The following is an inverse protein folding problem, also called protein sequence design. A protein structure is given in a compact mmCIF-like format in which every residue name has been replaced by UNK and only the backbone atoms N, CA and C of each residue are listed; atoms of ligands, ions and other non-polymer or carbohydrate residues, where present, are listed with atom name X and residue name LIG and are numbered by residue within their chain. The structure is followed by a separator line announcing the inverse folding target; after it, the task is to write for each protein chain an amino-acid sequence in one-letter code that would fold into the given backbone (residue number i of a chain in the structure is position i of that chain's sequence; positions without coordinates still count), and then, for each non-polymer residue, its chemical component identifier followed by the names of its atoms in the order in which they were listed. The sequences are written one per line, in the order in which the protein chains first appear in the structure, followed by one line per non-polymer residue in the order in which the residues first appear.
data_IF_515392829219
#
_entry.id   IF_515392829219
#
_cell.length_a   1.000
_cell.length_b   1.000
_cell.length_c   1.000
_cell.angle_alpha   90.00
_cell.angle_beta   90.00
_cell.angle_gamma   90.00
#
_symmetry.space_group_name_H-M   'P 1'
#
loop_
_entity.id
_entity.type
_entity.pdbx_description
1 polymer ?
#
# COMPACT_ATOMS: atom_id res chain seq x y z
N UNK A 1 -14.67 26.18 27.51
CA UNK A 1 -13.32 25.74 27.07
C UNK A 1 -14.32 25.09 25.68
N UNK A 2 -14.13 25.67 24.50
CA UNK A 2 -14.25 24.46 23.21
C UNK A 2 -14.15 23.62 22.96
N UNK A 3 -15.02 22.79 23.34
CA UNK A 3 -15.52 21.49 22.67
C UNK A 3 -13.78 21.01 21.36
N UNK A 4 -13.18 19.90 21.86
CA UNK A 4 -12.12 19.87 20.69
C UNK A 4 -12.28 19.39 19.44
N UNK A 5 -12.23 20.47 18.32
CA UNK A 5 -13.25 19.73 17.30
C UNK A 5 -11.84 19.18 16.17
N UNK A 6 -11.95 17.65 16.40
CA UNK A 6 -11.26 16.75 15.56
C UNK A 6 -11.26 16.71 14.46
N UNK A 7 -12.42 17.06 13.70
CA UNK A 7 -12.60 17.19 12.33
C UNK A 7 -12.10 18.34 11.79
N UNK A 8 -11.83 19.67 12.71
CA UNK A 8 -10.95 20.69 12.28
C UNK A 8 -9.34 20.39 11.83
N UNK A 9 -9.14 19.36 12.85
CA UNK A 9 -7.97 19.00 12.96
C UNK A 9 -7.17 18.45 11.74
N UNK A 10 -7.95 17.45 11.11
CA UNK A 10 -8.47 16.05 10.53
C UNK A 10 -8.27 17.35 8.90
N UNK A 11 -8.71 18.43 8.80
CA UNK A 11 -8.94 19.17 7.73
C UNK A 11 -7.44 20.15 7.27
N UNK A 12 -6.98 20.72 8.62
CA UNK A 12 -6.08 21.46 8.67
C UNK A 12 -4.93 20.75 8.41
N UNK A 13 -4.63 19.45 8.61
CA UNK A 13 -3.69 18.37 8.25
C UNK A 13 -3.71 18.00 6.49
N UNK A 14 -4.85 18.00 6.17
CA UNK A 14 -5.45 17.48 4.42
C UNK A 14 -4.59 18.76 4.06
N UNK A 15 -5.10 20.17 4.11
CA UNK A 15 -5.30 20.88 3.56
C UNK A 15 -3.53 21.78 3.10
N UNK A 16 -2.59 20.92 3.93
CA UNK A 16 -0.87 21.16 3.88
C UNK A 16 -0.18 20.08 2.48
N UNK A 17 -1.49 19.23 2.20
CA UNK A 17 -1.10 18.50 0.64
C UNK A 17 -0.42 17.13 1.12
N UNK A 18 -1.49 16.26 1.85
CA UNK A 18 -0.25 15.03 2.18
C UNK A 18 -0.52 13.92 1.11
N UNK A 19 1.35 13.65 1.20
CA UNK A 19 1.77 12.52 0.90
C UNK A 19 0.58 11.12 1.19
N UNK A 20 0.17 10.46 0.19
CA UNK A 20 -1.24 9.10 0.51
C UNK A 20 -0.33 8.16 0.40
N UNK A 21 -0.51 7.24 1.90
CA UNK A 21 0.13 5.85 1.73
C UNK A 21 -0.71 4.67 1.88
N UNK A 22 -0.76 3.84 0.93
CA UNK A 22 -1.65 3.22 1.20
C UNK A 22 -1.36 1.60 0.97
N UNK A 23 -1.53 1.08 2.41
CA UNK A 23 -1.38 -0.25 2.83
C UNK A 23 -2.20 -1.33 2.91
N UNK A 24 -2.04 -2.25 2.96
CA UNK A 24 -2.97 -3.87 2.36
C UNK A 24 -4.58 -3.57 3.00
N UNK A 25 -4.62 -2.35 4.03
CA UNK A 25 -6.15 -2.01 4.13
C UNK A 25 -7.07 -1.80 3.22
N UNK A 26 -6.19 -0.67 2.74
CA UNK A 26 -6.96 0.25 1.61
C UNK A 26 -7.51 -0.75 0.20
N UNK A 27 -6.57 -2.06 0.21
CA UNK A 27 -7.58 -2.64 -1.25
C UNK A 27 -8.44 -4.00 -0.54
N UNK A 28 -8.06 -4.25 0.61
CA UNK A 28 -8.96 -5.25 1.31
C UNK A 28 -10.45 -4.33 1.56
N UNK A 29 -10.82 -3.11 1.25
CA UNK A 29 -12.12 -2.66 1.51
C UNK A 29 -12.93 -2.84 -0.16
N UNK A 30 -11.97 -3.00 -1.20
CA UNK A 30 -12.64 -3.88 -2.26
C UNK A 30 -12.69 -5.17 -2.87
N UNK A 31 -12.29 -5.70 -1.45
CA UNK A 31 -12.06 -7.28 -1.53
C UNK A 31 -10.87 -8.01 -2.28
N UNK A 32 -9.92 -7.03 -2.28
CA UNK A 32 -8.23 -7.67 -2.90
C UNK A 32 -7.96 -8.28 -1.56
N UNK A 33 -7.45 -9.55 -1.24
CA UNK A 33 -6.81 -10.73 -0.56
C UNK A 33 -5.66 -9.71 0.41
N UNK A 34 -5.86 -9.81 1.48
CA UNK A 34 -4.91 -9.31 2.23
C UNK A 34 -3.80 -10.24 2.89
N UNK A 35 -2.96 -10.26 3.48
CA UNK A 35 -1.49 -10.95 3.90
C UNK A 35 -2.14 -11.83 4.41
N UNK A 36 -3.16 -11.92 5.45
CA UNK A 36 -3.99 -13.54 6.13
C UNK A 36 -4.62 -14.39 5.30
N UNK A 37 -5.06 -13.91 4.33
CA UNK A 37 -5.66 -14.33 3.31
C UNK A 37 -4.57 -15.32 2.09
N UNK A 38 -3.71 -14.25 2.20
CA UNK A 38 -2.45 -14.42 1.06
C UNK A 38 -1.69 -16.04 1.92
N UNK A 39 -1.28 -15.73 3.09
CA UNK A 39 -1.12 -16.99 4.15
C UNK A 39 -1.79 -17.94 3.91
N UNK A 40 -2.96 -18.02 3.92
CA UNK A 40 -3.80 -19.26 3.58
C UNK A 40 -3.96 -19.96 2.62
N UNK A 41 -3.72 -19.09 1.57
CA UNK A 41 -3.46 -19.52 -0.16
C UNK A 41 -2.20 -19.96 -0.36
N UNK A 42 -0.55 -19.90 0.01
CA UNK A 42 0.55 -19.70 -0.13
C UNK A 42 0.16 -21.29 0.19
N UNK A 43 -0.04 -21.83 1.39
CA UNK A 43 -0.20 -23.19 2.07
C UNK A 43 -1.13 -24.02 1.02
N UNK A 44 -1.75 -23.77 0.30
CA UNK A 44 -2.84 -24.27 -0.54
C UNK A 44 -2.51 -24.95 -1.70
N UNK A 45 -1.49 -23.61 -2.01
CA UNK A 45 -1.27 -23.68 -3.66
C UNK A 45 0.49 -24.17 -4.06
N UNK A 46 0.85 -23.66 -3.14
CA UNK A 46 2.26 -23.66 -3.57
C UNK A 46 2.51 -25.27 -3.50
N UNK A 47 3.16 -25.80 -4.96
CA UNK A 47 3.23 -27.47 -4.79
C UNK A 47 5.21 -27.43 -4.08
N UNK A 48 4.82 -29.20 -3.44
CA UNK A 48 6.14 -29.45 -3.06
C UNK A 48 6.64 -30.77 -3.66
N UNK A 49 5.80 -31.19 -4.57
CA UNK A 49 6.30 -32.67 -5.53
C UNK A 49 7.55 -33.13 -5.56
N UNK A 50 8.01 -32.15 -5.89
CA UNK A 50 9.23 -32.10 -6.58
C UNK A 50 10.30 -31.07 -6.08
N UNK A 51 10.26 -30.50 -4.93
CA UNK A 51 11.26 -30.16 -4.29
C UNK A 51 12.24 -31.33 -3.35
N UNK A 52 13.67 -30.32 -3.43
CA UNK A 52 14.69 -31.29 -2.54
C UNK A 52 14.09 -31.30 -0.72
N UNK A 53 14.99 -32.29 -0.60
CA UNK A 53 14.89 -32.34 1.35
C UNK A 53 14.79 -31.02 1.72
N UNK A 54 15.81 -30.40 1.29
CA UNK A 54 16.44 -28.83 2.07
C UNK A 54 15.10 -27.77 2.18
N UNK A 55 14.41 -28.24 0.63
CA UNK A 55 13.49 -27.40 0.06
C UNK A 55 12.55 -27.65 0.94
N UNK A 56 12.28 -29.00 0.92
CA UNK A 56 10.49 -29.03 2.30
C UNK A 56 10.84 -28.96 3.14
N UNK A 57 11.91 -28.81 4.19
CA UNK A 57 12.02 -28.87 5.80
C UNK A 57 11.86 -27.14 5.84
N UNK A 58 12.03 -26.29 4.71
CA UNK A 58 12.34 -24.89 4.40
C UNK A 58 11.13 -24.26 4.75
N UNK A 59 10.44 -24.96 3.83
CA UNK A 59 9.17 -24.86 3.57
C UNK A 59 8.09 -25.40 4.48
N UNK A 60 8.03 -26.65 5.12
CA UNK A 60 7.61 -26.96 5.99
C UNK A 60 7.44 -25.66 7.38
N UNK A 61 9.11 -25.88 7.66
CA UNK A 61 9.18 -24.45 8.85
C UNK A 61 8.50 -23.05 8.34
N UNK A 62 8.01 -22.72 7.64
CA UNK A 62 7.07 -21.63 6.63
C UNK A 62 5.91 -22.13 7.58
N UNK A 63 5.21 -23.28 6.72
CA UNK A 63 3.81 -23.48 7.26
C UNK A 63 3.62 -23.51 8.48
N UNK A 64 4.32 -24.28 9.69
CA UNK A 64 4.24 -24.57 11.17
C UNK A 64 4.43 -22.86 11.57
N UNK A 65 5.27 -21.87 11.19
CA UNK A 65 5.15 -20.67 12.05
C UNK A 65 4.31 -20.14 11.47
N UNK A 66 2.96 -20.13 10.72
CA UNK A 66 2.11 -19.25 9.78
C UNK A 66 0.61 -19.96 11.16
N UNK A 67 0.63 -21.30 10.71
CA UNK A 67 -0.68 -21.83 11.83
C UNK A 67 0.12 -21.47 13.61
N UNK A 68 1.08 -21.07 14.04
CA UNK A 68 1.11 -20.61 14.98
C UNK A 68 1.23 -19.04 15.32
N UNK A 69 0.36 -18.51 14.64
CA UNK A 69 -0.07 -17.39 14.32
C UNK A 69 1.40 -16.35 13.81
N UNK A 70 2.45 -16.84 13.41
CA UNK A 70 3.66 -16.25 13.02
C UNK A 70 2.89 -14.97 11.91
N UNK A 71 2.80 -13.60 12.11
CA UNK A 71 3.18 -12.91 10.81
C UNK A 71 3.74 -13.08 9.34
N UNK A 72 2.76 -13.35 8.57
CA UNK A 72 3.57 -13.64 6.78
C UNK A 72 5.11 -13.50 6.53
N UNK A 73 5.30 -12.03 6.96
CA UNK A 73 6.47 -11.52 6.49
C UNK A 73 7.46 -12.19 7.69
N UNK A 74 7.45 -12.35 8.79
CA UNK A 74 8.19 -12.82 9.71
C UNK A 74 7.98 -14.16 9.86
N UNK A 75 7.46 -14.49 9.17
CA UNK A 75 7.43 -16.57 8.48
C UNK A 75 8.55 -16.67 7.44
N UNK A 76 8.26 -16.06 6.76
CA UNK A 76 9.01 -15.84 5.35
C UNK A 76 10.49 -15.95 5.43
N UNK A 77 10.83 -15.12 6.31
CA UNK A 77 11.98 -14.65 6.82
C UNK A 77 12.64 -15.34 7.47
N UNK A 78 12.19 -16.06 8.52
CA UNK A 78 12.83 -17.17 9.28
C UNK A 78 12.90 -18.49 8.30
N UNK A 79 12.27 -18.68 7.46
CA UNK A 79 11.89 -20.10 6.93
C UNK A 79 13.41 -20.26 5.81
N UNK A 80 13.70 -19.08 5.71
CA UNK A 80 14.75 -18.87 4.31
C UNK A 80 14.34 -19.81 3.35
N UNK A 81 13.66 -19.43 2.77
CA UNK A 81 12.73 -20.12 1.08
C UNK A 81 14.47 -20.37 0.43
N UNK A 82 14.24 -21.40 -0.57
CA UNK A 82 15.16 -21.62 -1.94
C UNK A 82 14.68 -20.68 -2.64
N UNK A 83 15.23 -20.21 -4.03
CA UNK A 83 14.69 -19.34 -5.18
C UNK A 83 14.13 -20.05 -5.81
N UNK A 84 13.18 -21.66 -5.75
CA UNK A 84 12.69 -22.43 -6.63
C UNK A 84 11.59 -22.21 -5.41
N UNK A 85 11.31 -22.37 -4.59
CA UNK A 85 10.17 -21.59 -3.36
C UNK A 85 9.43 -20.67 -3.48
N UNK A 86 10.49 -19.71 -3.52
CA UNK A 86 10.36 -18.12 -3.60
C UNK A 86 9.76 -17.86 -5.16
N UNK A 87 10.07 -18.84 -6.04
CA UNK A 87 9.55 -18.50 -6.99
C UNK A 87 7.97 -19.09 -7.12
N UNK A 88 7.87 -19.81 -6.77
CA UNK A 88 6.60 -20.32 -6.44
C UNK A 88 5.98 -19.52 -5.71
N UNK A 89 5.81 -18.85 -4.61
CA UNK A 89 5.20 -18.11 -4.11
C UNK A 89 5.08 -16.68 -4.41
N UNK A 90 5.88 -16.00 -5.47
CA UNK A 90 5.69 -15.12 -6.49
C UNK A 90 4.59 -15.15 -7.48
N UNK A 91 4.86 -16.83 -7.96
CA UNK A 91 3.91 -16.80 -8.89
C UNK A 91 2.36 -17.11 -8.10
N UNK A 92 2.62 -17.38 -7.26
CA UNK A 92 0.91 -18.39 -6.15
C UNK A 92 0.40 -16.59 -6.04
N UNK A 93 1.06 -15.81 -5.20
CA UNK A 93 0.78 -14.25 -5.10
C UNK A 93 -0.22 -13.50 -6.43
N UNK A 94 0.82 -13.45 -7.27
CA UNK A 94 -0.12 -13.38 -8.52
C UNK A 94 -1.38 -13.54 -8.96
N UNK A 95 -1.38 -14.75 -8.56
CA UNK A 95 -2.34 -15.61 -9.09
C UNK A 95 -3.98 -15.73 -8.09
N UNK A 96 -3.29 -14.98 -6.70
CA UNK A 96 -4.28 -14.63 -6.39
C UNK A 96 -4.63 -12.99 -6.22
N UNK A 97 -3.79 -12.59 -6.65
CA UNK A 97 -3.96 -10.91 -6.30
C UNK A 97 -5.06 -10.71 -7.52
N UNK A 98 -3.86 -10.83 -9.14
CA UNK A 98 -4.31 -10.37 -10.15
C UNK A 98 -6.29 -10.70 -10.62
N UNK A 99 -6.66 -12.06 -10.24
CA UNK A 99 -7.80 -11.84 -10.63
C UNK A 99 -9.08 -11.03 -9.93
N UNK A 100 -8.28 -10.99 -8.53
CA UNK A 100 -8.97 -9.62 -7.50
C UNK A 100 -9.25 -8.59 -7.92
N UNK A 101 -7.87 -8.06 -8.37
CA UNK A 101 -7.42 -6.73 -8.92
C UNK A 101 -9.01 -7.00 -10.31
N UNK A 102 -8.41 -7.37 -11.28
CA UNK A 102 -8.97 -7.41 -12.33
C UNK A 102 -11.05 -6.92 -11.97
N UNK A 103 -11.36 -7.58 -11.18
CA UNK A 103 -12.58 -7.75 -10.65
C UNK A 103 -12.82 -6.16 -10.36
N UNK A 104 -11.95 -5.88 -9.65
CA UNK A 104 -12.51 -4.59 -8.98
C UNK A 104 -11.86 -3.21 -10.07
N UNK A 105 -11.38 -3.54 -11.41
CA UNK A 105 -11.01 -2.95 -12.27
C UNK A 105 -12.37 -2.70 -13.08
N UNK A 106 -12.91 -4.26 -13.34
CA UNK A 106 -14.11 -4.03 -14.22
C UNK A 106 -15.52 -3.39 -12.95
N UNK A 107 -15.76 -3.47 -12.20
CA UNK A 107 -16.66 -3.02 -11.51
C UNK A 107 -16.77 -1.09 -11.55
N UNK A 108 -14.98 -0.90 -11.14
CA UNK A 108 -14.88 0.74 -11.41
C UNK A 108 -15.37 0.96 -13.27
N UNK A 109 -14.95 0.19 -13.98
CA UNK A 109 -15.91 0.51 -15.35
C UNK A 109 -16.88 0.46 -15.37
N UNK A 110 -18.00 -0.14 -15.18
CA UNK A 110 -19.06 -0.26 -14.55
C UNK A 110 -19.83 1.46 -13.76
N UNK A 111 -18.99 1.77 -12.22
CA UNK A 111 -19.29 2.79 -11.87
C UNK A 111 -18.51 3.75 -11.67
N UNK A 112 -18.75 5.13 -12.28
CA UNK A 112 -18.22 6.03 -12.38
C UNK A 112 -18.03 6.72 -10.99
N UNK A 113 -18.04 6.05 -9.66
CA UNK A 113 -18.11 6.46 -8.45
C UNK A 113 -17.66 5.04 -7.27
N UNK A 114 -17.06 4.07 -8.37
CA UNK A 114 -16.44 3.18 -7.13
C UNK A 114 -15.52 3.64 -6.35
N UNK A 115 -14.31 4.13 -7.06
CA UNK A 115 -13.25 4.38 -5.70
C UNK A 115 -13.23 5.42 -4.84
N UNK A 116 -13.47 5.45 -3.70
CA UNK A 116 -13.07 6.62 -2.27
C UNK A 116 -12.05 6.98 -2.94
N UNK A 117 -10.71 6.66 -3.07
CA UNK A 117 -9.69 7.69 -2.97
C UNK A 117 -9.93 8.17 -4.48
N UNK A 118 -10.77 8.30 -5.77
CA UNK A 118 -10.75 9.02 -6.71
C UNK A 118 -11.89 10.31 -5.89
N UNK A 119 -12.08 10.32 -5.05
CA UNK A 119 -13.26 10.91 -4.42
C UNK A 119 -12.22 11.97 -3.82
N UNK A 120 -11.44 11.70 -2.67
CA UNK A 120 -9.95 12.43 -2.39
C UNK A 120 -9.27 13.15 -3.12
N UNK A 121 -8.73 12.70 -4.33
CA UNK A 121 -8.20 13.00 -5.56
C UNK A 121 -8.20 13.96 -6.24
N UNK A 122 -10.01 14.06 -6.18
CA UNK A 122 -11.02 15.31 -7.02
C UNK A 122 -10.71 16.49 -6.19
N UNK A 123 -10.20 16.66 -4.66
CA UNK A 123 -10.12 17.54 -3.88
C UNK A 123 -8.69 18.22 -3.95
N UNK A 124 -7.61 17.29 -4.12
CA UNK A 124 -6.14 17.63 -3.96
C UNK A 124 -6.23 18.53 -5.34
N UNK A 125 -6.74 17.86 -6.76
CA UNK A 125 -6.58 18.47 -7.98
C UNK A 125 -7.62 19.55 -8.22
N UNK A 126 -8.53 20.05 -7.03
CA UNK A 126 -8.86 21.42 -7.28
C UNK A 126 -8.43 22.32 -6.57
N UNK A 127 -6.86 22.14 -5.47
CA UNK A 127 -5.67 23.19 -5.42
C UNK A 127 -5.06 23.24 -6.46
N UNK A 128 -4.03 24.50 -5.40
CA UNK A 128 -2.79 24.52 -6.40
C UNK A 128 -1.34 23.82 -6.25
N UNK A 129 -2.02 22.26 -5.73
CA UNK A 129 -1.14 20.71 -5.48
C UNK A 129 -1.12 20.41 -7.33
N UNK A 130 0.31 20.79 -8.01
CA UNK A 130 0.58 19.89 -9.27
C UNK A 130 1.34 18.83 -9.13
N UNK A 131 1.85 17.66 -8.33
CA UNK A 131 1.93 17.04 -8.19
C UNK A 131 1.41 16.28 -6.46
N UNK A 132 0.30 14.67 -6.93
CA UNK A 132 0.24 14.46 -5.96
C UNK A 132 1.53 13.29 -5.91
N UNK A 133 1.71 13.26 -4.32
CA UNK A 133 2.52 11.49 -4.09
C UNK A 133 1.50 10.51 -3.78
N UNK A 134 1.63 9.33 -3.94
CA UNK A 134 1.04 8.40 -3.76
C UNK A 134 1.64 7.38 -3.59
N UNK A 135 2.48 6.65 -2.38
CA UNK A 135 3.28 5.32 -1.81
C UNK A 135 2.38 4.14 -1.24
N UNK A 136 2.58 3.09 -2.28
CA UNK A 136 2.33 1.92 -1.42
C UNK A 136 3.04 0.42 -1.26
N UNK A 137 2.63 -0.21 -0.70
CA UNK A 137 3.30 -1.59 -0.53
C UNK A 137 2.28 -3.04 -1.07
N UNK A 138 1.19 -1.87 -1.34
CA UNK A 138 0.42 -3.07 -2.45
C UNK A 138 0.75 -3.64 -3.58
N UNK A 139 0.23 -4.88 -4.26
CA UNK A 139 0.65 -4.83 -5.38
C UNK A 139 -0.10 -5.17 -6.39
N UNK A 140 -1.64 -4.55 -6.25
CA UNK A 140 -2.67 -3.67 -7.35
C UNK A 140 -2.69 -2.58 -7.62
N UNK A 141 -3.80 -2.31 -8.68
CA UNK A 141 -3.35 -1.49 -9.52
C UNK A 141 -4.30 -0.08 -9.05
N UNK A 142 -4.74 -0.64 -7.51
CA UNK A 142 -6.22 0.19 -7.20
C UNK A 142 -5.97 1.68 -7.45
N UNK A 143 -4.45 1.89 -6.95
CA UNK A 143 -4.36 3.35 -7.26
C UNK A 143 -4.45 3.94 -8.74
N UNK A 144 -3.92 3.59 -9.79
CA UNK A 144 -3.84 4.19 -11.08
C UNK A 144 -5.54 3.87 -11.39
N UNK A 145 -6.92 2.77 -11.02
CA UNK A 145 -7.74 3.02 -11.44
C UNK A 145 -8.73 4.00 -10.78
N UNK A 146 -8.33 4.57 -9.78
CA UNK A 146 -8.40 5.76 -8.82
C UNK A 146 -8.54 7.41 -9.63
N UNK A 147 -7.10 7.25 -9.92
CA UNK A 147 -6.57 8.05 -10.91
C UNK A 147 -7.28 8.28 -12.32
N UNK A 148 -7.77 7.46 -12.71
CA UNK A 148 -8.08 7.07 -14.58
C UNK A 148 -9.53 7.47 -14.25
N UNK A 149 -10.12 7.02 -13.08
CA UNK A 149 -11.31 7.60 -12.76
C UNK A 149 -11.65 9.10 -12.81
N UNK A 150 -11.14 9.68 -12.46
CA UNK A 150 -11.39 11.38 -12.09
C UNK A 150 -10.60 11.97 -13.60
N UNK A 151 -9.72 11.32 -14.33
CA UNK A 151 -8.96 11.17 -15.59
C UNK A 151 -7.70 12.27 -15.35
N UNK A 152 -7.56 12.06 -13.99
CA UNK A 152 -6.07 12.32 -13.58
C UNK A 152 -4.86 11.25 -13.94
N UNK A 153 -3.99 11.71 -15.08
CA UNK A 153 -2.55 11.61 -14.92
C UNK A 153 -1.48 10.82 -13.91
N UNK A 154 -1.24 9.53 -13.91
CA UNK A 154 -0.62 8.95 -13.23
C UNK A 154 0.75 8.45 -13.79
N UNK A 155 1.61 8.50 -12.93
CA UNK A 155 3.11 7.42 -13.42
C UNK A 155 3.62 7.01 -12.06
N UNK A 156 3.77 5.64 -12.19
CA UNK A 156 4.24 4.81 -11.91
C UNK A 156 5.85 4.02 -11.99
N UNK A 157 7.05 5.26 -12.42
CA UNK A 157 8.33 5.05 -12.78
C UNK A 157 8.37 4.13 -14.66
N UNK A 158 6.96 4.28 -15.05
CA UNK A 158 7.29 3.41 -16.04
C UNK A 158 6.57 4.58 -17.55
N UNK A 159 6.71 3.76 -18.56
CA UNK A 159 5.85 4.77 -19.76
C UNK A 159 4.60 4.39 -20.04
N UNK A 160 3.59 5.17 -20.55
CA UNK A 160 2.52 4.42 -21.03
C UNK A 160 2.03 3.31 -22.18
N UNK A 161 1.10 2.92 -22.20
CA UNK A 161 0.52 1.78 -22.73
C UNK A 161 0.75 1.14 -22.57
N UNK A 162 0.00 -0.56 -23.25
CA UNK A 162 0.12 -1.56 -23.24
C UNK A 162 0.80 -2.18 -23.00
N UNK A 163 2.16 -2.02 -23.29
CA UNK A 163 3.63 -2.40 -22.58
C UNK A 163 4.18 -1.28 -22.61
N UNK A 164 4.33 -1.56 -21.22
CA UNK A 164 5.30 -0.22 -20.45
C UNK A 164 6.68 -0.85 -20.32
N UNK A 165 7.83 0.15 -20.49
CA UNK A 165 8.95 0.05 -20.14
C UNK A 165 9.47 1.22 -18.79
N UNK A 166 10.43 1.14 -18.24
CA UNK A 166 11.33 2.14 -17.41
C UNK A 166 11.48 3.57 -17.94
N UNK A 167 10.80 4.44 -17.62
CA UNK A 167 10.96 6.22 -17.83
C UNK A 167 11.18 6.67 -16.65
N UNK A 168 12.20 7.88 -16.96
CA UNK A 168 12.05 8.71 -15.85
C UNK A 168 10.93 9.70 -15.88
N UNK A 169 10.92 10.17 -14.61
CA UNK A 169 10.09 11.03 -14.12
C UNK A 169 10.18 12.15 -15.25
N UNK A 170 8.90 13.25 -15.44
CA UNK A 170 8.98 14.12 -16.28
C UNK A 170 9.22 13.93 -18.14
N UNK A 171 9.22 12.90 -18.60
CA UNK A 171 9.41 12.66 -19.95
C UNK A 171 7.81 12.82 -20.44
N UNK A 172 6.60 12.81 -19.90
CA UNK A 172 5.68 13.02 -20.01
C UNK A 172 5.42 14.25 -19.45
N UNK A 173 5.27 15.70 -19.95
CA UNK A 173 4.53 16.56 -19.29
C UNK A 173 3.13 16.86 -19.05
N UNK A 174 2.75 17.37 -17.87
CA UNK A 174 0.99 17.39 -17.46
C UNK A 174 0.69 18.32 -16.76
N UNK A 175 -0.49 19.00 -16.86
CA UNK A 175 -0.54 20.26 -15.46
C UNK A 175 -0.93 19.72 -14.44
N UNK A 176 -1.29 18.77 -14.02
CA UNK A 176 -1.30 17.90 -13.15
C UNK A 176 -1.11 16.68 -13.12
N UNK A 177 -0.62 16.10 -11.92
CA UNK A 177 -0.09 14.69 -12.19
C UNK A 177 0.10 13.48 -10.62
N UNK A 178 -0.35 12.44 -10.65
CA UNK A 178 -0.30 11.73 -9.30
C UNK A 178 0.76 10.81 -9.93
N UNK A 179 1.93 10.94 -9.12
CA UNK A 179 3.21 9.40 -8.58
C UNK A 179 3.14 8.73 -7.55
N UNK A 180 2.75 7.27 -8.20
CA UNK A 180 2.68 6.56 -7.88
C UNK A 180 3.69 5.49 -7.44
N UNK A 181 4.38 5.28 -6.37
CA UNK A 181 5.32 4.85 -5.97
C UNK A 181 4.86 3.37 -5.17
N UNK A 182 5.26 1.91 -6.05
CA UNK A 182 5.36 0.98 -5.93
C UNK A 182 6.15 0.39 -5.19
N UNK A 183 6.46 0.24 -3.95
CA UNK A 183 7.92 -0.14 -3.05
C UNK A 183 7.86 -1.32 -3.34
N UNK A 184 7.04 -2.46 -3.30
CA UNK A 184 6.74 -3.67 -3.31
C UNK A 184 6.84 -4.41 -4.78
N UNK A 185 6.60 -3.87 -5.87
CA UNK A 185 6.48 -4.06 -7.08
C UNK A 185 5.09 -4.44 -7.31
N UNK A 186 4.16 -4.61 -8.56
CA UNK A 186 2.92 -4.90 -9.13
C UNK A 186 2.84 -5.90 -9.66
N UNK A 187 1.20 -6.28 -9.81
CA UNK A 187 0.96 -7.30 -10.51
C UNK A 187 1.25 -7.51 -12.10
N UNK A 188 1.18 -6.18 -12.44
CA UNK A 188 1.38 -5.72 -14.03
C UNK A 188 3.16 -5.37 -14.27
N UNK A 189 4.10 -5.98 -13.54
CA UNK A 189 5.48 -5.50 -13.71
C UNK A 189 5.57 -7.45 -13.77
N UNK A 190 6.44 -7.36 -15.08
CA UNK A 190 7.38 -8.87 -15.19
C UNK A 190 8.71 -8.50 -15.75
N UNK A 191 9.48 -9.15 -15.01
CA UNK A 191 11.25 -9.50 -15.91
C UNK A 191 10.93 -10.42 -16.84
N UNK A 192 11.71 -9.71 -18.27
CA UNK A 192 11.39 -10.91 -19.29
C UNK A 192 13.25 -11.81 -19.29
N UNK A 193 13.04 -12.71 -19.83
CA UNK A 193 14.20 -13.73 -20.48
C UNK A 193 15.37 -12.76 -20.20
N UNK A 194 15.45 -11.76 -20.54
CA UNK A 194 16.69 -10.78 -20.95
C UNK A 194 17.17 -9.67 -19.55
N UNK A 195 16.33 -9.90 -18.77
CA UNK A 195 16.02 -9.33 -17.65
C UNK A 195 15.86 -8.04 -17.24
N UNK A 196 14.88 -7.45 -18.88
CA UNK A 196 14.51 -6.27 -18.43
C UNK A 196 13.41 -6.04 -17.80
N UNK A 197 12.99 -5.56 -17.20
CA UNK A 197 11.79 -4.84 -16.23
C UNK A 197 10.24 -4.50 -17.22
N UNK A 198 9.55 -4.89 -17.49
CA UNK A 198 8.44 -4.31 -18.60
C UNK A 198 6.90 -4.04 -17.28
N UNK A 199 6.45 -3.58 -17.82
CA UNK A 199 4.90 -3.45 -17.42
C UNK A 199 3.90 -3.62 -18.30
N UNK A 200 2.77 -4.65 -17.93
CA UNK A 200 2.20 -5.05 -19.09
C UNK A 200 0.53 -5.06 -18.62
N UNK A 201 0.04 -3.76 -19.05
CA UNK A 201 -1.42 -3.29 -18.38
C UNK A 201 -2.32 -4.70 -18.95
N UNK A 202 -3.10 -4.80 -17.41
CA UNK A 202 -4.28 -5.93 -17.33
C UNK A 202 -4.07 -7.07 -18.25
N UNK A 203 -2.74 -7.72 -18.27
CA UNK A 203 -2.09 -8.91 -17.95
C UNK A 203 -3.15 -9.93 -17.35
N UNK A 204 -3.92 -11.18 -18.07
CA UNK A 204 -4.71 -12.19 -17.26
C UNK A 204 -4.00 -13.32 -16.98
N UNK A 205 -2.62 -13.16 -17.89
CA UNK A 205 -1.71 -14.56 -17.09
C UNK A 205 -0.22 -13.83 -17.13
N UNK A 206 0.59 -14.74 -16.64
CA UNK A 206 1.76 -14.89 -16.58
C UNK A 206 2.08 -14.85 -18.14
N UNK A 207 3.04 -13.78 -18.77
CA UNK A 207 3.43 -14.39 -19.85
C UNK A 207 4.66 -15.29 -20.45
N UNK A 208 4.68 -15.71 -21.30
CA UNK A 208 5.64 -17.23 -21.53
C UNK A 208 6.87 -16.46 -21.23
N UNK A 209 7.58 -17.10 -20.33
CA UNK A 209 9.11 -16.93 -20.26
C UNK A 209 9.39 -15.67 -19.29
N UNK A 210 8.66 -14.97 -18.96
CA UNK A 210 8.55 -13.56 -18.01
C UNK A 210 8.24 -14.43 -16.48
N UNK A 211 8.96 -13.26 -15.24
CA UNK A 211 8.31 -13.89 -13.75
C UNK A 211 7.93 -12.59 -13.48
N UNK A 212 6.60 -12.69 -12.29
CA UNK A 212 6.19 -11.74 -11.93
C UNK A 212 7.45 -10.88 -11.35
N UNK A 213 7.18 -9.39 -11.09
CA UNK A 213 8.30 -8.43 -10.61
C UNK A 213 7.21 -7.50 -9.17
N UNK A 214 7.23 -8.81 -8.10
CA UNK A 214 6.72 -8.77 -6.90
C UNK A 214 7.90 -8.59 -5.77
N UNK A 215 7.72 -8.59 -4.71
CA UNK A 215 8.90 -8.62 -3.62
C UNK A 215 7.60 -8.84 -2.37
N UNK A 216 7.80 -10.37 -2.70
CA UNK A 216 7.24 -11.26 -1.24
C UNK A 216 7.90 -10.82 -0.14
N UNK A 217 7.09 -10.77 1.05
CA UNK A 217 7.92 -10.23 2.01
C UNK A 217 8.85 -11.91 2.57
N UNK A 218 9.75 -11.25 3.58
CA UNK A 218 11.13 -12.27 4.04
C UNK A 218 12.12 -11.73 3.04
N UNK A 219 13.53 -12.81 3.04
CA UNK A 219 15.00 -12.56 3.11
C UNK A 219 15.30 -12.07 1.91
N UNK A 220 14.46 -12.26 1.02
CA UNK A 220 14.62 -11.88 -0.73
C UNK A 220 14.23 -10.53 -1.07
N UNK A 221 13.33 -9.95 0.11
CA UNK A 221 13.67 -8.42 -0.44
C UNK A 221 14.45 -7.50 -0.03
N UNK A 222 15.41 -7.91 0.64
CA UNK A 222 16.90 -7.54 0.62
C UNK A 222 17.52 -7.69 -0.45
N UNK A 223 17.23 -7.85 -1.29
CA UNK A 223 18.49 -8.98 -2.53
C UNK A 223 17.24 -8.29 -3.40
N UNK A 224 16.02 -8.26 -3.80
CA UNK A 224 15.67 -7.71 -4.88
C UNK A 224 15.51 -6.19 -5.05
N UNK A 225 15.42 -5.32 -3.81
CA UNK A 225 15.17 -4.05 -3.77
C UNK A 225 16.12 -3.09 -3.83
N UNK A 226 17.55 -3.90 -4.13
CA UNK A 226 18.95 -3.14 -4.32
C UNK A 226 18.49 -2.89 -5.92
N UNK A 227 17.83 -3.62 -6.80
CA UNK A 227 18.04 -3.75 -8.21
C UNK A 227 16.66 -3.22 -8.86
N UNK A 228 16.59 -2.38 -10.02
CA UNK A 228 15.88 -1.95 -10.84
C UNK A 228 14.92 -2.84 -10.84
N UNK A 229 13.86 -2.23 -10.77
CA UNK A 229 13.18 -1.12 -10.51
C UNK A 229 13.08 -0.13 -9.38
N UNK A 230 12.94 -1.51 -8.38
CA UNK A 230 12.79 -0.81 -6.51
C UNK A 230 13.92 -0.12 -5.85
N UNK A 231 15.05 -0.09 -6.68
CA UNK A 231 16.00 0.96 -6.26
C UNK A 231 15.38 2.78 -6.66
N UNK A 232 15.18 2.79 -7.96
CA UNK A 232 14.57 4.13 -8.26
C UNK A 232 12.95 4.51 -7.70
N UNK A 233 12.33 3.30 -7.82
CA UNK A 233 11.37 3.53 -7.07
C UNK A 233 11.13 3.83 -5.30
N UNK A 234 11.81 3.44 -4.79
CA UNK A 234 11.91 3.49 -2.91
C UNK A 234 12.48 4.70 -3.21
N UNK A 235 13.50 5.62 -3.81
CA UNK A 235 14.34 6.59 -4.23
C UNK A 235 13.24 7.32 -4.10
N UNK A 236 12.44 7.28 -4.90
CA UNK A 236 11.28 8.25 -5.02
C UNK A 236 10.47 8.56 -4.21
N UNK A 237 10.26 7.39 -3.45
CA UNK A 237 9.04 7.12 -2.27
C UNK A 237 9.49 8.15 -1.15
N UNK A 238 11.21 7.61 -1.23
CA UNK A 238 11.67 8.46 -0.07
C UNK A 238 11.92 10.04 -0.29
N UNK A 239 12.05 10.36 -1.68
CA UNK A 239 12.04 11.88 -1.81
C UNK A 239 10.55 12.83 -1.50
N UNK A 240 9.53 11.82 -2.17
CA UNK A 240 8.19 12.18 -2.01
C UNK A 240 7.84 12.56 -0.19
N UNK A 241 8.50 11.56 0.37
CA UNK A 241 8.13 11.42 1.94
C UNK A 241 9.28 12.50 2.15
N UNK A 242 10.33 13.09 2.06
CA UNK A 242 10.98 14.10 2.66
C UNK A 242 10.22 15.21 2.17
N UNK A 243 9.97 15.35 0.70
CA UNK A 243 8.97 16.89 0.15
C UNK A 243 8.05 17.05 0.98
N UNK A 244 6.85 16.36 1.21
CA UNK A 244 5.66 16.39 1.95
C UNK A 244 5.45 17.22 3.49
N UNK A 245 4.30 17.75 3.53
CA UNK A 245 4.21 18.43 4.49
C UNK A 245 2.69 17.87 5.55
N UNK A 246 2.29 16.68 4.90
CA UNK A 246 1.49 16.12 5.74
C UNK A 246 1.66 14.82 5.14
N UNK A 247 1.07 13.75 6.00
CA UNK A 247 0.68 12.26 5.75
C UNK A 247 -0.42 11.99 5.99
N UNK A 248 -1.26 10.90 4.82
CA UNK A 248 -2.59 10.46 4.73
C UNK A 248 -2.15 9.16 4.94
N UNK A 249 -2.25 8.22 5.51
CA UNK A 249 -2.09 6.65 5.82
C UNK A 249 -3.16 5.82 5.72
N UNK A 250 -3.84 5.26 4.72
CA UNK A 250 -4.79 4.63 4.42
C UNK A 250 -4.91 3.19 4.33
N UNK A 251 -5.34 2.60 6.05
CA UNK A 251 -4.65 1.06 5.72
C UNK A 251 -3.75 0.64 6.08
N UNK A 252 -2.75 1.28 6.48
CA UNK A 252 -1.42 0.91 6.68
C UNK A 252 -1.18 0.65 7.99
N UNK A 253 -0.29 -0.63 8.15
CA UNK A 253 -0.15 -1.20 9.51
C UNK A 253 1.24 -1.00 10.01
N UNK A 254 1.74 -0.04 9.42
CA UNK A 254 3.17 0.04 10.23
C UNK A 254 4.08 -1.02 10.12
N UNK A 255 4.29 -2.18 9.20
CA UNK A 255 5.30 -3.17 9.55
C UNK A 255 6.72 -3.37 8.36
N UNK A 256 6.24 -2.17 7.54
CA UNK A 256 6.88 -1.94 6.46
C UNK A 256 8.71 -1.35 6.68
N UNK A 257 9.67 -2.25 6.06
CA UNK A 257 10.95 -1.20 6.47
C UNK A 257 11.72 -0.74 5.83
N UNK A 258 11.03 -0.49 4.42
CA UNK A 258 11.52 0.66 3.23
C UNK A 258 10.96 1.68 3.35
N UNK A 259 9.69 2.14 3.77
CA UNK A 259 8.96 3.18 3.86
C UNK A 259 8.99 3.97 5.36
N UNK A 260 8.60 2.68 6.21
CA UNK A 260 7.99 3.57 7.94
C UNK A 260 8.81 4.03 8.83
N UNK A 261 10.54 3.79 8.43
CA UNK A 261 11.38 4.55 9.20
C UNK A 261 12.09 5.94 8.92
N UNK A 262 11.62 6.51 7.69
CA UNK A 262 11.95 7.64 7.26
C UNK A 262 10.44 8.63 7.47
N UNK A 263 9.38 7.81 7.41
CA UNK A 263 8.11 8.36 7.85
C UNK A 263 7.88 8.32 9.10
N UNK A 264 8.28 7.48 9.84
CA UNK A 264 8.69 7.96 11.14
C UNK A 264 9.07 8.76 11.79
N UNK A 265 10.73 8.93 11.43
CA UNK A 265 11.30 9.83 11.95
C UNK A 265 11.02 11.66 11.50
N UNK A 266 10.54 11.30 10.30
CA UNK A 266 9.54 12.37 9.49
C UNK A 266 8.71 13.26 10.95
N UNK A 267 8.12 12.39 11.12
CA UNK A 267 7.03 13.01 11.95
C UNK A 267 7.46 12.98 13.48
N UNK A 268 8.48 12.47 14.09
CA UNK A 268 8.95 12.72 15.57
C UNK A 268 9.71 13.66 15.24
N UNK A 269 10.87 13.71 14.09
CA UNK A 269 12.12 15.41 14.15
C UNK A 269 11.32 16.33 13.35
N UNK A 270 10.67 16.28 12.65
CA UNK A 270 10.46 17.34 11.57
C UNK A 270 9.08 17.87 12.03
N UNK A 271 8.16 16.92 12.75
CA UNK A 271 6.79 16.77 13.99
C UNK A 271 5.80 16.83 12.61
N UNK A 272 5.91 16.45 11.42
CA UNK A 272 5.18 16.27 10.05
C UNK A 272 3.84 16.04 10.78
N UNK A 273 2.82 16.12 10.54
CA UNK A 273 1.35 15.70 10.74
C UNK A 273 1.14 14.17 9.85
N UNK A 274 0.58 13.93 10.78
CA UNK A 274 -0.02 12.45 9.94
C UNK A 274 -1.31 12.05 10.72
N UNK A 275 -2.12 11.80 9.76
CA UNK A 275 -3.42 10.85 9.71
C UNK A 275 -3.71 9.61 8.93
N UNK A 276 -3.71 8.82 9.76
CA UNK A 276 -4.13 7.44 9.78
C UNK A 276 -5.90 7.03 9.76
N UNK A 277 -6.18 6.14 9.05
CA UNK A 277 -7.19 5.80 8.99
C UNK A 277 -7.10 4.26 8.65
N UNK A 278 -7.89 3.48 9.70
CA UNK A 278 -7.77 2.01 9.07
C UNK A 278 -8.92 1.37 10.28
N UNK A 279 -9.33 0.34 9.42
CA UNK A 279 -9.93 -0.65 10.62
C UNK A 279 -9.57 -1.18 11.67
N UNK A 280 -8.45 -1.34 11.52
CA UNK A 280 -7.77 -1.67 13.24
C UNK A 280 -6.49 -1.01 13.04
N UNK A 281 -6.39 -0.63 14.29
CA UNK A 281 -4.55 -0.01 14.52
C UNK A 281 -4.20 -1.52 14.98
N UNK A 282 -3.25 -1.82 14.21
CA UNK A 282 -1.75 -2.80 14.52
C UNK A 282 -1.42 -2.27 15.79
N UNK A 283 -0.56 -2.91 16.43
CA UNK A 283 0.19 -2.94 17.77
C UNK A 283 1.50 -2.06 17.08
N UNK A 284 1.73 -2.18 16.02
CA UNK A 284 3.23 -0.89 15.38
C UNK A 284 2.87 0.24 15.48
N UNK A 285 1.24 0.61 14.71
CA UNK A 285 1.22 1.55 14.33
C UNK A 285 0.79 2.48 16.30
N UNK A 286 -0.10 1.88 17.26
CA UNK A 286 -0.34 2.16 18.29
C UNK A 286 1.06 2.65 19.24
N UNK A 287 2.14 1.65 19.11
CA UNK A 287 3.59 2.27 19.38
C UNK A 287 4.16 3.13 19.11
N UNK A 288 3.47 3.32 17.35
CA UNK A 288 4.08 4.89 17.21
C UNK A 288 3.44 5.86 17.36
N UNK A 289 2.04 5.67 17.53
CA UNK A 289 0.88 6.93 17.43
C UNK A 289 0.80 7.21 18.67
N UNK A 290 0.67 6.29 19.83
CA UNK A 290 0.16 6.71 20.92
C UNK A 290 1.12 6.48 21.91
N UNK A 291 2.25 5.77 22.09
CA UNK A 291 3.33 5.42 22.84
C UNK A 291 4.18 6.31 22.78
N UNK A 292 4.62 6.22 21.25
CA UNK A 292 5.84 7.61 20.74
C UNK A 292 5.83 8.95 20.80
N UNK A 293 7.03 9.54 20.64
CA UNK A 293 6.91 11.04 20.41
C UNK A 293 6.52 11.98 19.86
N UNK A 294 5.36 11.07 18.88
CA UNK A 294 4.79 12.09 18.06
C UNK A 294 4.10 12.90 18.29
N UNK A 295 4.13 14.54 17.89
CA UNK A 295 3.00 15.53 18.53
C UNK A 295 2.36 16.05 17.55
N UNK A 296 2.10 15.64 15.98
CA UNK A 296 1.12 15.89 15.32
C UNK A 296 0.54 14.47 14.81
N UNK A 297 -0.46 13.86 15.82
CA UNK A 297 -1.06 12.91 14.79
C UNK A 297 -2.77 13.26 14.95
N UNK A 298 -3.18 12.42 14.21
CA UNK A 298 -4.97 11.85 14.20
C UNK A 298 -5.03 10.59 13.73
N UNK A 299 -5.35 9.42 14.90
CA UNK A 299 -5.64 7.92 14.10
C UNK A 299 -7.66 7.73 14.13
N UNK A 300 -7.65 7.51 13.05
CA UNK A 300 -9.41 6.50 13.06
C UNK A 300 -9.12 5.17 12.87
N UNK A 301 -9.85 4.82 13.78
CA UNK A 301 -10.19 3.03 13.35
C UNK A 301 -11.35 2.85 13.75
N UNK A 302 -12.15 1.76 13.45
CA UNK A 302 -13.11 0.93 13.28
C UNK A 302 -13.81 0.77 14.99
N UNK A 303 -14.88 1.50 15.83
CA UNK A 303 -15.27 1.03 17.29
C UNK A 303 -16.21 -0.22 17.07
N UNK A 304 -17.21 -0.21 17.72
CA UNK A 304 -17.80 -1.71 17.94
C UNK A 304 -18.22 -2.10 17.06
N UNK A 305 -18.61 -1.41 15.90
CA UNK A 305 -19.81 -1.43 14.59
C UNK A 305 -18.83 -0.55 13.30
N UNK A 306 -19.44 -1.08 12.13
CA UNK A 306 -18.86 -0.19 11.02
C UNK A 306 -19.14 1.15 10.94
N UNK A 307 -20.71 1.24 11.92
CA UNK A 307 -21.17 2.66 11.76
C UNK A 307 -20.93 3.55 12.79
N UNK A 308 -19.49 3.20 13.69
CA UNK A 308 -18.76 3.81 14.76
C UNK A 308 -17.23 4.07 14.39
N UNK A 309 -16.80 4.85 15.01
CA UNK A 309 -15.23 4.93 14.75
C UNK A 309 -14.66 5.48 16.26
N UNK A 310 -13.41 5.43 16.55
CA UNK A 310 -12.61 5.86 17.78
C UNK A 310 -11.84 7.04 17.26
N UNK A 311 -11.47 7.43 17.44
CA UNK A 311 -10.75 8.86 17.18
C UNK A 311 -9.56 9.33 18.33
N UNK A 312 -8.14 8.83 18.07
CA UNK A 312 -7.01 9.30 18.66
C UNK A 312 -6.53 10.52 18.09
N UNK A 313 -6.21 11.37 19.54
CA UNK A 313 -5.66 12.53 18.28
C UNK A 313 -4.81 13.24 19.87
N UNK A 314 -3.32 14.01 19.06
CA UNK A 314 -2.61 14.27 19.52
C UNK A 314 -3.07 15.43 20.46
N UNK A 315 -4.08 15.80 20.36
CA UNK A 315 -4.88 17.57 20.76
C UNK A 315 -5.90 17.11 21.85
N UNK A 316 -6.02 15.70 22.24
CA UNK A 316 -7.17 15.36 22.93
C UNK A 316 -5.99 14.21 23.82
N UNK A 317 -6.75 14.45 25.38
CA UNK A 317 -6.56 13.55 26.56
C UNK A 317 -6.96 12.18 26.34
N UNK A 318 -8.22 12.14 25.99
CA UNK A 318 -8.59 10.37 25.63
C UNK A 318 -9.16 10.40 24.08
N UNK A 319 -9.80 9.39 23.76
CA UNK A 319 -10.42 8.94 22.49
C UNK A 319 -11.81 9.14 22.76
N UNK A 320 -11.86 9.80 21.38
CA UNK A 320 -13.34 10.02 21.01
C UNK A 320 -14.05 8.99 20.22
N UNK A 321 -15.57 8.43 21.08
CA UNK A 321 -15.89 7.85 20.29
C UNK A 321 -17.23 8.52 19.19
N UNK A 322 -17.48 8.13 17.95
CA UNK A 322 -18.45 8.87 17.48
C UNK A 322 -19.01 7.79 16.54
N UNK A 323 -20.49 7.70 16.12
CA UNK A 323 -21.56 6.96 15.57
C UNK A 323 -21.52 7.38 14.47
N UNK A 324 -20.23 7.77 13.16
CA UNK A 324 -20.14 7.63 12.29
C UNK A 324 -19.18 6.58 11.83
N UNK A 325 -19.47 5.90 10.62
CA UNK A 325 -18.13 5.45 9.65
C UNK A 325 -17.32 6.67 9.01
N UNK A 326 -15.77 6.90 10.11
CA UNK A 326 -14.80 8.01 9.23
C UNK A 326 -13.55 7.03 9.57
N UNK A 327 -13.60 5.74 9.62
CA UNK A 327 -12.31 4.37 9.75
C UNK A 327 -12.53 4.38 8.23
N UNK A 328 -13.35 4.16 7.50
CA UNK A 328 -12.90 4.27 6.70
C UNK A 328 -12.19 5.47 4.87
N UNK A 329 -11.76 5.14 3.99
CA UNK A 329 -11.69 6.22 3.08
C UNK A 329 -13.41 7.00 2.33
N UNK A 330 -14.58 6.03 2.20
CA UNK A 330 -15.01 6.13 2.21
C UNK A 330 -15.87 7.86 3.01
N UNK A 331 -15.70 6.99 4.49
CA UNK A 331 -15.96 7.75 5.61
C UNK A 331 -15.37 9.00 5.89
N UNK A 332 -14.14 8.67 5.96
CA UNK A 332 -13.19 9.96 5.98
C UNK A 332 -13.51 10.90 4.52
N UNK A 333 -13.88 11.06 3.60
CA UNK A 333 -13.98 12.29 2.61
C UNK A 333 -15.02 13.10 3.09
N UNK A 334 -15.92 12.52 4.02
CA UNK A 334 -17.02 13.55 4.63
C UNK A 334 -16.46 14.42 5.29
N UNK A 335 -15.50 14.50 5.84
CA UNK A 335 -14.42 15.12 6.56
C UNK A 335 -13.91 15.94 5.46
N UNK A 336 -13.65 15.93 4.58
CA UNK A 336 -12.78 16.44 3.66
C UNK A 336 -13.31 17.32 2.51
N UNK A 337 -14.40 16.67 1.95
CA UNK A 337 -15.52 17.11 0.67
C UNK A 337 -16.52 18.25 1.37
#
# INVERSE_FOLDING_TARGET
MSEFNFKKQVQDYFAKGPAIVLGSGASAAYGIPGMGQLGTHLIATVKTDDLSGEEIEGWSLFCELLEQDTGLEEALHRARLSTTVTSRVVESTWELICPADEKVFLEGVADKNRFALSDLLRQIVRSDINEISIITTNYDCLAEYACEQIKLHHFTGFSFGALRTMSPKGRVRTDKQANIWKVHGSIDWFDGPDKTTIGLTRSRSIPAAHVPKIVTPGIEKYRLTHGEPFRTVIQEADRAIMREKSYLCVGFGFNDEHIQPKLKDRCTSDRIPITVITRDLTQSAREFLLQGDIKNYIAIERGASDDESIVYSSLADEPITVQENLWSLDGFNTIII
#
